data_IF_744395439030
#
_entry.id   IF_744395439030
#
_cell.length_a   1.000
_cell.length_b   1.000
_cell.length_c   1.000
_cell.angle_alpha   90.00
_cell.angle_beta   90.00
_cell.angle_gamma   90.00
#
_symmetry.space_group_name_H-M   'P 1'
#
loop_
_entity.id
_entity.type
_entity.pdbx_description
1 polymer ?
#
# COMPACT_ATOMS: atom_id res chain seq x y z
N UNK A 1 -18.18 -36.26 -2.74
CA UNK A 1 -16.90 -35.27 -2.72
C UNK A 1 -16.68 -34.20 -1.91
N UNK A 2 -15.97 -34.04 -0.78
CA UNK A 2 -16.42 -33.04 0.38
C UNK A 2 -15.40 -32.12 -0.12
N UNK A 3 -15.85 -31.10 0.06
CA UNK A 3 -15.21 -29.61 -0.48
C UNK A 3 -14.78 -29.14 0.59
N UNK A 4 -13.48 -29.45 0.24
CA UNK A 4 -12.20 -28.79 1.41
C UNK A 4 -12.18 -27.27 1.39
N UNK A 5 -12.80 -26.26 0.73
CA UNK A 5 -12.42 -24.56 0.48
C UNK A 5 -13.97 -24.56 1.70
N UNK A 6 -14.06 -23.53 2.28
CA UNK A 6 -15.15 -22.89 3.02
C UNK A 6 -16.05 -22.49 2.44
N UNK A 7 -17.53 -22.64 2.37
CA UNK A 7 -18.53 -22.39 1.71
C UNK A 7 -19.41 -21.04 1.87
N UNK A 8 -19.30 -20.38 3.46
CA UNK A 8 -19.05 -18.85 3.31
C UNK A 8 -18.21 -18.05 3.50
N UNK A 9 -18.46 -16.94 3.22
CA UNK A 9 -17.39 -16.21 2.67
C UNK A 9 -17.04 -15.30 4.02
N UNK A 10 -17.57 -16.01 4.71
CA UNK A 10 -16.88 -14.97 6.40
C UNK A 10 -16.59 -15.75 7.04
N UNK A 11 -15.84 -17.21 6.35
CA UNK A 11 -15.61 -18.27 7.24
C UNK A 11 -13.68 -17.97 7.84
N UNK A 12 -13.44 -17.70 9.03
CA UNK A 12 -11.76 -17.53 9.08
C UNK A 12 -10.74 -17.76 8.15
N UNK A 13 -10.75 -19.27 7.95
CA UNK A 13 -10.51 -20.04 6.70
C UNK A 13 -10.70 -19.57 5.59
N UNK A 14 -11.84 -19.26 4.87
CA UNK A 14 -11.85 -18.61 3.97
C UNK A 14 -10.86 -17.27 3.61
N UNK A 15 -10.81 -16.45 4.39
CA UNK A 15 -10.10 -15.52 4.12
C UNK A 15 -8.96 -15.34 4.48
N UNK A 16 -8.03 -16.61 5.29
CA UNK A 16 -6.99 -16.81 5.00
C UNK A 16 -6.45 -17.26 4.12
N UNK A 17 -7.24 -18.23 3.41
CA UNK A 17 -7.00 -18.53 1.89
C UNK A 17 -7.05 -17.45 0.89
N UNK A 18 -8.47 -16.54 0.85
CA UNK A 18 -8.47 -15.33 0.31
C UNK A 18 -6.85 -14.56 0.08
N UNK A 19 -6.60 -13.79 1.60
CA UNK A 19 -5.47 -13.73 1.95
C UNK A 19 -3.97 -13.47 1.45
N UNK A 20 -4.13 -15.13 1.20
CA UNK A 20 -2.60 -16.04 1.17
C UNK A 20 -2.35 -16.11 -0.63
N UNK A 21 -3.64 -16.11 -1.52
CA UNK A 21 -3.85 -16.29 -2.62
C UNK A 21 -3.85 -14.69 -3.45
N UNK A 22 -4.22 -13.60 -2.71
CA UNK A 22 -4.51 -12.20 -2.84
C UNK A 22 -2.63 -11.96 -3.18
N UNK A 23 -1.84 -11.91 -1.62
CA UNK A 23 -0.31 -12.06 -1.70
C UNK A 23 0.26 -12.46 -2.84
N UNK A 24 -0.02 -13.91 -2.99
CA UNK A 24 0.59 -14.23 -3.98
C UNK A 24 0.33 -13.57 -5.11
N UNK A 25 -0.49 -12.94 -5.73
CA UNK A 25 -0.49 -12.14 -7.27
C UNK A 25 0.47 -11.12 -7.11
N UNK A 26 1.21 -10.90 -5.80
CA UNK A 26 2.03 -9.82 -6.05
C UNK A 26 3.42 -10.37 -5.37
N UNK A 27 3.79 -11.91 -5.99
CA UNK A 27 4.75 -12.20 -5.55
C UNK A 27 5.92 -11.73 -6.13
N UNK A 28 7.05 -11.71 -6.49
CA UNK A 28 8.53 -11.49 -6.34
C UNK A 28 8.82 -12.28 -8.44
N UNK A 29 8.21 -13.62 -7.79
CA UNK A 29 8.77 -14.75 -8.89
C UNK A 29 7.44 -14.77 -10.38
N UNK A 30 7.33 -14.54 -11.37
CA UNK A 30 6.42 -13.92 -12.31
C UNK A 30 5.86 -15.20 -12.54
N UNK A 31 5.99 -16.44 -12.37
CA UNK A 31 5.35 -17.50 -12.62
C UNK A 31 4.37 -17.90 -11.19
N UNK A 32 4.74 -17.37 -9.93
CA UNK A 32 4.04 -17.29 -9.19
C UNK A 32 2.72 -16.54 -8.94
N UNK A 33 3.24 -15.27 -9.74
CA UNK A 33 2.00 -14.01 -9.62
C UNK A 33 0.80 -14.39 -11.00
N UNK A 34 1.30 -15.21 -11.98
CA UNK A 34 0.69 -15.46 -13.23
C UNK A 34 -0.30 -16.60 -12.71
N UNK A 35 0.18 -17.85 -12.10
CA UNK A 35 -0.37 -18.89 -11.64
C UNK A 35 -2.04 -18.61 -10.23
N UNK A 36 -1.37 -17.31 -9.26
CA UNK A 36 -1.92 -16.60 -8.52
C UNK A 36 -2.95 -16.12 -9.59
N UNK A 37 -2.67 -15.05 -10.22
CA UNK A 37 -3.56 -14.27 -11.01
C UNK A 37 -4.56 -15.42 -11.71
N UNK A 38 -4.56 -16.22 -12.05
CA UNK A 38 -5.43 -17.38 -13.23
C UNK A 38 -6.30 -18.29 -12.42
N UNK A 39 -5.93 -18.27 -10.98
CA UNK A 39 -6.51 -18.96 -10.10
C UNK A 39 -7.68 -18.13 -9.62
N UNK A 40 -7.16 -16.67 -9.32
CA UNK A 40 -8.18 -15.47 -8.27
C UNK A 40 -9.51 -15.52 -9.88
N UNK A 41 -9.46 -15.46 -10.83
CA UNK A 41 -9.82 -15.22 -12.09
C UNK A 41 -10.60 -16.48 -12.16
N UNK A 42 -10.61 -17.91 -12.27
CA UNK A 42 -10.82 -18.95 -12.11
C UNK A 42 -11.82 -19.26 -11.50
N UNK A 43 -12.12 -18.30 -10.19
CA UNK A 43 -12.66 -18.58 -9.14
C UNK A 43 -13.64 -18.01 -8.65
N UNK A 44 -13.59 -16.61 -9.52
CA UNK A 44 -14.29 -15.44 -9.86
C UNK A 44 -13.95 -14.97 -8.71
N UNK A 45 -13.32 -14.62 -7.85
CA UNK A 45 -13.13 -13.89 -6.37
C UNK A 45 -12.53 -12.65 -6.24
N UNK A 46 -13.56 -12.40 -4.96
CA UNK A 46 -13.22 -10.53 -4.99
C UNK A 46 -12.51 -10.02 -3.62
N UNK A 47 -12.01 -9.09 -3.78
CA UNK A 47 -11.40 -8.43 -2.36
C UNK A 47 -12.22 -7.76 -1.47
N UNK A 48 -12.11 -8.47 -0.03
CA UNK A 48 -13.44 -8.09 0.98
C UNK A 48 -11.87 -6.75 1.79
N UNK A 49 -13.12 -5.37 2.37
CA UNK A 49 -12.28 -4.59 3.10
C UNK A 49 -11.39 -5.27 4.47
N UNK A 50 -11.48 -6.24 4.95
CA UNK A 50 -10.91 -6.58 6.00
C UNK A 50 -9.87 -7.32 5.55
N UNK A 51 -9.30 -7.54 4.25
CA UNK A 51 -8.02 -8.18 4.01
C UNK A 51 -7.08 -6.95 4.24
N UNK A 52 -7.61 -5.51 4.28
CA UNK A 52 -6.72 -4.46 3.92
C UNK A 52 -5.65 -4.67 5.53
N UNK A 53 -6.30 -4.84 6.71
CA UNK A 53 -5.58 -4.98 8.21
C UNK A 53 -5.03 -6.27 8.41
N UNK A 54 -6.15 -7.40 7.85
CA UNK A 54 -4.92 -8.40 7.70
C UNK A 54 -3.71 -8.95 7.23
N UNK A 55 -3.71 -8.39 6.01
CA UNK A 55 -2.27 -8.21 4.81
C UNK A 55 -0.93 -7.55 5.93
N UNK A 56 -1.14 -6.73 6.95
CA UNK A 56 -0.28 -6.28 7.78
C UNK A 56 1.07 -7.39 8.20
N UNK A 57 0.15 -8.56 8.60
CA UNK A 57 0.60 -9.99 8.82
C UNK A 57 1.48 -10.67 8.12
N UNK A 58 1.46 -9.78 6.58
CA UNK A 58 2.44 -10.28 5.66
C UNK A 58 3.14 -9.17 5.08
N UNK A 59 3.21 -8.16 5.53
CA UNK A 59 4.04 -6.84 5.25
C UNK A 59 5.06 -7.05 6.83
N UNK A 60 4.63 -7.70 7.52
CA UNK A 60 5.49 -7.80 8.73
C UNK A 60 6.57 -9.47 8.76
N UNK A 61 6.26 -10.10 7.81
CA UNK A 61 6.77 -11.77 7.79
C UNK A 61 8.37 -11.94 7.77
N UNK A 62 8.82 -12.44 7.98
CA UNK A 62 10.44 -12.70 7.96
C UNK A 62 11.18 -12.73 6.91
N UNK A 63 10.48 -13.19 5.83
CA UNK A 63 10.80 -13.47 4.53
C UNK A 63 10.73 -12.43 3.73
N UNK A 64 11.87 -12.07 2.80
CA UNK A 64 12.01 -10.34 1.99
C UNK A 64 11.12 -10.55 0.64
N UNK A 65 10.91 -11.65 0.67
CA UNK A 65 9.89 -11.71 -0.92
C UNK A 65 8.32 -11.43 -0.33
N UNK A 66 8.23 -12.12 0.81
CA UNK A 66 6.81 -12.26 1.30
C UNK A 66 6.52 -10.75 1.81
N UNK A 67 7.42 -10.19 2.35
CA UNK A 67 7.02 -9.00 2.89
C UNK A 67 6.89 -8.08 2.07
N UNK A 68 7.55 -7.72 0.84
CA UNK A 68 7.87 -6.94 -0.82
C UNK A 68 6.26 -7.44 -1.32
N UNK A 69 5.88 -8.47 -1.37
CA UNK A 69 4.84 -8.88 -1.88
C UNK A 69 3.87 -8.81 -1.31
N UNK A 70 3.79 -8.66 0.25
CA UNK A 70 2.83 -7.82 0.96
C UNK A 70 2.42 -6.23 1.03
N UNK A 71 3.47 -5.70 0.76
CA UNK A 71 3.48 -3.81 0.58
C UNK A 71 2.82 -3.76 -1.04
N UNK A 72 3.11 -4.88 -1.77
CA UNK A 72 2.36 -4.27 -2.90
C UNK A 72 1.22 -4.58 -2.51
N UNK A 73 0.70 -5.66 -2.26
CA UNK A 73 -0.73 -5.94 -2.15
C UNK A 73 -1.51 -5.51 -1.08
N UNK A 74 -0.77 -4.89 -0.03
CA UNK A 74 -1.66 -4.35 0.72
C UNK A 74 -1.85 -2.90 0.28
N UNK A 75 -1.01 -2.36 -1.01
CA UNK A 75 -1.16 -1.12 -1.44
C UNK A 75 -2.23 -0.98 -2.54
N UNK A 76 -2.32 -2.03 -3.10
CA UNK A 76 -3.47 -2.67 -3.93
C UNK A 76 -4.88 -2.21 -3.14
N UNK A 77 -4.83 -2.99 -2.37
CA UNK A 77 -5.50 -3.17 -1.58
C UNK A 77 -6.61 -1.86 -1.03
N UNK A 78 -5.76 -1.11 -0.43
CA UNK A 78 -5.92 0.60 0.04
C UNK A 78 -5.78 0.97 -1.19
N UNK A 79 -5.81 1.14 -2.11
CA UNK A 79 -5.99 1.93 -3.36
C UNK A 79 -7.92 1.31 -3.81
N UNK A 80 -8.15 0.01 -3.95
CA UNK A 80 -9.77 -0.33 -3.90
C UNK A 80 -10.70 0.18 -2.69
N UNK A 81 -10.39 0.18 -1.51
CA UNK A 81 -10.71 0.64 -0.29
C UNK A 81 -9.98 1.55 0.76
N UNK A 82 -9.96 2.58 -0.14
CA UNK A 82 -9.30 4.00 0.28
C UNK A 82 -9.86 4.67 1.74
N UNK A 83 -10.90 4.57 2.12
CA UNK A 83 -11.41 4.78 3.66
C UNK A 83 -10.88 3.47 4.56
N UNK A 84 -10.16 2.74 4.30
CA UNK A 84 -9.32 2.25 5.07
C UNK A 84 -7.93 2.04 5.44
N UNK A 85 -7.69 2.93 4.40
CA UNK A 85 -6.25 3.59 4.75
C UNK A 85 -5.54 4.72 6.13
N UNK A 86 -6.46 5.57 6.86
CA UNK A 86 -6.33 5.74 8.40
C UNK A 86 -5.98 4.69 9.60
N UNK A 87 -7.04 3.38 8.88
CA UNK A 87 -6.99 2.45 9.82
C UNK A 87 -5.51 1.60 9.61
N UNK A 88 -4.99 1.54 8.40
CA UNK A 88 -4.09 1.13 8.47
C UNK A 88 -3.25 1.45 8.83
N UNK A 89 -2.79 2.65 8.23
CA UNK A 89 -1.36 4.03 8.79
C UNK A 89 -1.34 3.94 10.32
N UNK A 90 -2.66 3.82 11.09
CA UNK A 90 -2.40 3.70 12.41
C UNK A 90 -1.78 2.67 12.99
N UNK A 91 -2.42 1.63 12.67
CA UNK A 91 -1.81 0.31 12.63
C UNK A 91 -0.10 -0.07 12.17
N UNK A 92 -0.07 0.30 11.42
CA UNK A 92 1.05 0.01 10.91
C UNK A 92 1.99 1.07 11.65
N UNK A 93 2.20 2.21 12.37
CA UNK A 93 2.65 2.90 13.28
C UNK A 93 2.94 2.78 14.47
N UNK A 94 1.64 1.78 15.18
CA UNK A 94 1.80 1.55 16.14
C UNK A 94 2.46 0.16 16.20
N UNK A 95 2.18 -1.03 14.84
CA UNK A 95 3.24 -2.12 15.10
C UNK A 95 4.49 -1.55 15.07
N UNK A 96 4.76 -0.87 14.51
CA UNK A 96 6.51 -0.50 14.13
C UNK A 96 7.56 -0.14 15.97
N UNK A 97 6.49 1.08 16.63
CA UNK A 97 7.35 1.35 18.04
C UNK A 97 6.73 -0.21 18.67
N UNK A 98 5.88 -0.71 18.82
CA UNK A 98 5.95 -2.30 19.67
C UNK A 98 7.70 -3.37 18.98
N UNK A 99 7.87 -2.99 17.61
CA UNK A 99 8.18 -3.94 17.27
C UNK A 99 10.02 -3.17 17.05
N UNK A 100 10.28 -1.84 17.40
CA UNK A 100 11.09 -1.38 17.76
C UNK A 100 11.71 -0.94 19.67
N UNK A 101 10.66 -1.80 19.97
CA UNK A 101 10.81 -1.44 21.54
C UNK A 101 11.47 -2.95 22.20
N UNK A 102 12.86 -2.93 22.58
CA UNK A 102 13.71 -4.07 23.34
C UNK A 102 13.26 -4.27 24.80
N UNK A 103 12.62 -5.14 25.43
CA UNK A 103 13.13 -5.22 27.03
C UNK A 103 14.27 -5.94 27.17
N UNK A 104 14.52 -4.93 28.18
CA UNK A 104 15.82 -5.11 29.01
C UNK A 104 16.04 -6.37 29.34
N UNK A 105 17.46 -7.40 29.15
CA UNK A 105 17.49 -8.68 29.98
C UNK A 105 16.99 -8.32 31.54
N UNK A 106 16.29 -9.74 32.16
CA UNK A 106 15.98 -10.23 32.83
C UNK A 106 16.98 -10.50 33.83
N UNK A 107 17.11 -10.06 35.66
CA UNK A 107 18.12 -10.24 36.26
C UNK A 107 17.62 -10.60 37.47
N UNK A 108 18.03 -11.91 38.57
CA UNK A 108 17.75 -12.30 38.90
C UNK A 108 18.17 -11.81 40.69
N UNK A 109 18.06 -12.15 41.77
CA UNK A 109 18.09 -11.52 42.84
C UNK A 109 19.46 -11.18 43.40
N UNK A 110 20.18 -12.10 42.70
CA UNK A 110 21.65 -11.75 42.55
C UNK A 110 22.48 -10.89 40.98
N UNK A 111 21.75 -10.54 40.46
CA UNK A 111 22.39 -9.81 39.26
C UNK A 111 22.83 -10.65 38.47
N UNK A 112 22.28 -11.76 38.15
CA UNK A 112 22.31 -12.99 36.99
C UNK A 112 21.49 -12.64 36.10
N UNK A 113 22.16 -12.75 34.92
CA UNK A 113 21.43 -13.11 33.37
C UNK A 113 19.86 -14.20 33.59
N UNK A 114 18.47 -14.42 34.15
CA UNK A 114 17.95 -15.35 33.62
C UNK A 114 16.96 -15.15 32.34
N UNK A 115 17.08 -14.28 31.56
CA UNK A 115 16.75 -14.24 30.34
C UNK A 115 17.47 -12.70 29.39
N UNK A 116 17.83 -13.19 28.19
CA UNK A 116 18.50 -12.25 27.57
C UNK A 116 17.68 -11.43 26.72
N UNK A 117 18.26 -10.37 26.33
CA UNK A 117 17.16 -9.43 25.60
C UNK A 117 16.70 -10.01 24.41
N UNK A 118 15.47 -10.03 23.43
CA UNK A 118 15.27 -10.55 22.43
C UNK A 118 16.02 -10.05 21.27
N UNK A 119 15.63 -11.02 20.03
CA UNK A 119 16.67 -10.31 18.93
C UNK A 119 15.57 -8.88 18.22
N UNK A 120 16.37 -8.13 17.86
CA UNK A 120 15.77 -7.02 17.02
C UNK A 120 14.82 -7.12 15.77
N UNK A 121 13.75 -7.42 15.88
CA UNK A 121 12.63 -7.35 14.92
C UNK A 121 12.92 -6.03 13.70
N UNK A 122 13.69 -6.26 13.55
CA UNK A 122 13.88 -5.48 12.00
C UNK A 122 13.51 -5.62 10.69
N UNK A 123 13.55 -6.50 10.33
CA UNK A 123 12.81 -7.13 9.32
C UNK A 123 10.98 -6.75 8.83
N UNK A 124 10.51 -6.99 10.39
CA UNK A 124 9.15 -6.65 10.68
C UNK A 124 9.08 -4.38 10.25
N UNK A 125 10.07 -4.10 10.67
CA UNK A 125 10.15 -2.43 10.71
C UNK A 125 10.95 -2.42 9.07
N UNK A 126 11.16 -2.96 8.37
CA UNK A 126 11.75 -2.98 7.08
C UNK A 126 10.14 -3.13 6.10
N UNK A 127 9.75 -3.94 6.67
CA UNK A 127 8.22 -4.28 5.88
C UNK A 127 7.69 -2.94 5.74
N UNK A 128 7.04 -2.76 7.15
CA UNK A 128 6.49 -1.25 7.35
C UNK A 128 6.53 -0.07 6.35
N UNK A 129 8.31 0.00 6.77
CA UNK A 129 8.79 1.22 5.93
C UNK A 129 8.38 1.08 4.10
N UNK A 130 8.20 -0.52 3.55
CA UNK A 130 8.10 -0.91 2.19
C UNK A 130 6.61 -0.69 2.06
N UNK A 131 5.42 -1.22 3.18
CA UNK A 131 4.09 -0.38 2.93
C UNK A 131 4.14 0.84 3.37
N UNK A 132 4.49 1.80 3.69
CA UNK A 132 4.61 2.96 4.09
C UNK A 132 4.39 3.97 2.54
N UNK A 133 5.81 3.31 1.88
CA UNK A 133 6.09 4.20 0.60
C UNK A 133 5.06 3.75 -0.21
N UNK A 134 4.56 2.92 -0.48
CA UNK A 134 3.37 2.17 -1.50
C UNK A 134 2.28 3.01 -0.65
N UNK A 135 1.74 3.27 0.64
CA UNK A 135 0.42 3.79 0.87
C UNK A 135 0.62 5.08 0.37
N UNK A 136 1.64 5.99 0.38
CA UNK A 136 1.47 7.64 -0.03
C UNK A 136 0.74 8.28 -1.24
N UNK A 137 0.53 7.16 -1.95
CA UNK A 137 -0.59 7.90 -2.75
C UNK A 137 -2.02 7.68 -2.53
N UNK A 138 -2.28 6.92 -1.42
CA UNK A 138 -3.96 7.05 -0.76
C UNK A 138 -3.86 7.89 0.06
N UNK A 139 -2.99 8.12 1.18
CA UNK A 139 -3.72 8.94 2.54
C UNK A 139 -3.75 10.54 1.87
N UNK A 140 -4.84 10.87 2.85
CA UNK A 140 -5.54 12.06 2.89
C UNK A 140 -4.75 12.96 3.57
N UNK A 141 -4.78 14.37 3.32
CA UNK A 141 -4.06 15.70 3.87
C UNK A 141 -4.17 15.41 5.51
N UNK A 142 -5.42 14.75 6.48
CA UNK A 142 -5.13 14.95 7.55
C UNK A 142 -4.19 13.32 8.29
N UNK A 143 -3.49 12.51 7.54
CA UNK A 143 -2.65 12.07 7.56
C UNK A 143 -1.57 12.02 7.43
N UNK A 144 -1.03 12.99 6.53
CA UNK A 144 0.16 13.37 5.62
C UNK A 144 0.96 14.01 7.50
N UNK A 145 0.61 15.22 7.89
CA UNK A 145 1.53 15.60 8.70
C UNK A 145 1.58 14.50 10.34
N UNK A 146 0.58 13.81 10.98
CA UNK A 146 1.15 12.26 11.63
C UNK A 146 2.11 11.71 10.57
N UNK A 147 2.29 11.60 9.40
CA UNK A 147 2.91 10.68 9.11
C UNK A 147 3.95 11.07 8.82
N UNK A 148 4.55 12.61 8.54
CA UNK A 148 5.87 13.35 8.83
C UNK A 148 6.13 13.72 10.60
N UNK A 149 5.45 13.68 11.69
CA UNK A 149 5.82 13.47 12.72
C UNK A 149 6.82 12.02 12.95
N UNK A 150 6.13 11.19 12.00
CA UNK A 150 6.57 9.35 12.66
C UNK A 150 7.53 9.57 11.39
N UNK A 151 8.07 9.83 10.72
CA UNK A 151 9.46 9.84 10.10
C UNK A 151 10.31 10.69 10.51
N UNK A 152 10.38 11.54 11.67
CA UNK A 152 11.15 12.69 12.34
C UNK A 152 10.60 13.16 13.72
N UNK A 153 10.93 12.66 14.87
CA UNK A 153 12.31 12.24 15.07
C UNK A 153 12.65 10.89 14.68
N UNK A 154 11.41 9.61 14.86
CA UNK A 154 11.32 8.25 14.98
C UNK A 154 12.13 7.22 14.18
N UNK A 155 11.38 7.38 12.98
CA UNK A 155 11.56 6.06 12.04
C UNK A 155 12.63 6.85 11.30
N UNK A 156 13.08 7.63 10.99
CA UNK A 156 14.63 7.74 10.23
C UNK A 156 15.95 7.91 11.01
N UNK A 157 15.55 7.70 12.62
CA UNK A 157 16.39 7.73 13.47
C UNK A 157 16.85 5.68 14.00
N UNK A 158 16.11 4.88 12.98
CA UNK A 158 15.99 3.44 13.58
C UNK A 158 17.19 3.27 13.82
N UNK A 159 17.37 2.29 14.74
CA UNK A 159 18.77 1.26 14.92
C UNK A 159 19.51 0.63 13.79
N UNK A 160 19.12 -0.06 13.10
CA UNK A 160 18.85 -0.27 11.98
C UNK A 160 19.86 -0.17 10.43
N UNK A 161 20.04 -0.11 9.94
CA UNK A 161 20.87 0.92 9.04
C UNK A 161 19.90 0.77 7.63
N UNK A 162 19.37 -0.70 7.72
CA UNK A 162 18.70 -1.05 6.23
C UNK A 162 17.01 -0.44 6.86
N UNK A 163 16.29 -0.37 7.91
CA UNK A 163 15.08 0.31 7.91
C UNK A 163 15.04 1.74 7.97
N UNK A 164 16.02 2.24 8.25
CA UNK A 164 16.64 3.84 8.36
C UNK A 164 16.50 3.86 6.61
N UNK A 165 17.01 2.95 5.72
CA UNK A 165 17.28 3.30 4.28
C UNK A 165 15.81 3.38 3.96
N UNK A 166 14.94 2.21 4.02
CA UNK A 166 13.69 1.99 3.48
C UNK A 166 12.83 3.27 3.96
N UNK A 167 12.86 3.48 5.02
CA UNK A 167 12.25 4.69 5.91
C UNK A 167 12.77 6.17 5.31
N UNK A 168 13.44 6.13 4.75
CA UNK A 168 13.85 7.41 3.77
C UNK A 168 13.68 7.50 2.37
N UNK A 169 13.69 6.37 2.05
CA UNK A 169 12.52 5.91 0.82
C UNK A 169 11.04 6.13 0.29
N UNK A 170 10.63 5.78 1.57
CA UNK A 170 9.25 6.53 2.45
C UNK A 170 9.09 7.56 2.51
N UNK A 171 9.76 8.21 3.04
CA UNK A 171 9.79 9.58 3.26
C UNK A 171 9.42 10.54 1.74
N UNK A 172 10.07 9.98 1.35
CA UNK A 172 11.04 10.57 -0.05
C UNK A 172 9.73 10.72 -1.14
N UNK A 173 8.80 9.19 -0.84
CA UNK A 173 7.53 9.18 -1.65
C UNK A 173 6.46 9.74 -0.86
N UNK A 174 6.26 9.87 0.59
CA UNK A 174 5.67 10.93 1.06
C UNK A 174 6.01 12.20 0.41
N UNK A 175 6.87 12.73 0.53
CA UNK A 175 7.56 14.03 -0.31
C UNK A 175 6.94 14.83 -1.18
N UNK A 176 7.53 13.85 -2.40
CA UNK A 176 7.18 13.86 -3.75
C UNK A 176 5.78 13.74 -3.80
N UNK A 177 4.90 12.95 -3.13
CA UNK A 177 3.37 12.63 -3.47
C UNK A 177 2.85 14.10 -2.57
N UNK A 178 2.60 14.35 -1.63
CA UNK A 178 2.21 15.19 -0.59
C UNK A 178 3.06 17.17 -0.50
N UNK A 179 4.24 16.97 -1.03
CA UNK A 179 4.93 18.21 -1.14
C UNK A 179 4.64 19.55 -1.77
N UNK A 180 3.66 19.36 -2.48
CA UNK A 180 3.25 20.10 -3.19
C UNK A 180 1.74 20.99 -1.97
N UNK A 181 1.35 20.45 -1.29
CA UNK A 181 0.54 21.10 -0.37
C UNK A 181 1.41 21.05 1.04
N UNK A 182 2.27 20.59 1.26
CA UNK A 182 3.43 20.91 2.52
C UNK A 182 3.69 22.26 2.46
N UNK A 183 4.76 22.77 1.25
CA UNK A 183 4.93 23.55 1.12
C UNK A 183 4.42 24.84 0.79
N UNK A 184 2.74 25.03 0.95
CA UNK A 184 2.23 25.58 1.12
C UNK A 184 1.83 25.84 2.46
N UNK A 185 1.75 25.28 3.33
CA UNK A 185 1.25 25.17 4.63
C UNK A 185 2.62 25.36 5.64
N UNK A 186 3.95 25.48 5.52
CA UNK A 186 4.67 26.11 6.31
C UNK A 186 4.60 27.59 6.79
N UNK A 187 4.14 27.41 8.44
CA UNK A 187 3.77 28.89 8.74
C UNK A 187 5.26 29.53 8.59
N UNK A 188 5.54 30.76 7.77
CA UNK A 188 6.42 32.10 8.09
C UNK A 188 7.33 32.16 6.64
N UNK A 189 6.80 31.28 5.79
CA UNK A 189 7.83 31.74 4.25
C UNK A 189 6.44 31.98 3.17
N UNK A 190 5.67 33.06 3.51
CA UNK A 190 5.32 33.25 1.77
C UNK A 190 5.24 34.66 1.65
N UNK A 191 6.08 35.38 1.31
CA UNK A 191 5.91 36.95 0.81
C UNK A 191 5.53 36.25 -1.08
N UNK A 192 4.16 36.29 -1.37
CA UNK A 192 4.02 36.37 -2.80
C UNK A 192 4.26 37.75 -3.03
N UNK A 193 3.98 37.97 -4.41
CA UNK A 193 4.25 39.39 -4.88
C UNK A 193 2.66 39.25 -5.50
N UNK A 194 2.38 40.63 -4.68
CA UNK A 194 1.08 40.57 -5.44
C UNK A 194 1.02 40.67 -7.10
N UNK A 195 -0.47 40.49 -7.93
CA UNK A 195 0.10 40.04 -9.00
C UNK A 195 -0.67 41.87 -9.77
N UNK A 196 0.64 41.94 -10.45
CA UNK A 196 0.44 43.17 -11.19
C UNK A 196 -0.23 43.33 -12.00
N UNK A 197 -1.91 44.41 -12.13
CA UNK A 197 -2.37 44.20 -13.13
C UNK A 197 -1.56 44.98 -14.64
N UNK A 198 -1.48 43.95 -15.37
CA UNK A 198 -1.50 44.07 -16.56
C UNK A 198 -2.22 44.34 -17.86
N UNK A 199 -2.14 45.48 -18.54
CA UNK A 199 -3.57 45.36 -19.56
C UNK A 199 -3.61 44.15 -20.41
N UNK A 200 -5.32 44.19 -21.01
CA UNK A 200 -5.74 43.42 -21.99
C UNK A 200 -5.58 44.40 -23.42
N UNK A 201 -5.20 43.79 -24.40
CA UNK A 201 -4.99 44.23 -25.78
C UNK A 201 -6.21 43.73 -26.80
N UNK A 202 -7.13 44.17 -27.02
CA UNK A 202 -8.11 43.85 -27.98
C UNK A 202 -8.06 43.08 -29.45
N UNK A 203 -8.35 42.44 -29.76
CA UNK A 203 -8.96 42.38 -31.38
C UNK A 203 -8.09 40.97 -31.83
N UNK A 204 -9.65 39.72 -31.95
CA UNK A 204 -9.13 38.81 -33.28
C UNK A 204 -10.61 38.39 -33.65
N UNK A 205 -11.67 38.41 -35.11
CA UNK A 205 -12.76 38.09 -34.66
C UNK A 205 -13.22 36.50 -34.40
N UNK A 206 -14.57 35.74 -34.49
CA UNK A 206 -15.22 34.92 -34.45
C UNK A 206 -14.81 33.73 -35.41
N UNK A 207 -14.78 32.66 -35.23
CA UNK A 207 -14.76 31.34 -35.95
C UNK A 207 -14.76 29.74 -34.79
N UNK A 208 -16.49 29.42 -35.62
CA UNK A 208 -16.51 27.61 -35.48
C UNK A 208 -16.15 27.26 -34.21
N UNK A 209 -17.51 26.93 -33.56
CA UNK A 209 -17.80 25.74 -32.32
C UNK A 209 -17.81 24.65 -33.63
N UNK A 210 -17.17 23.72 -33.17
CA UNK A 210 -16.88 22.25 -33.37
C UNK A 210 -17.16 21.29 -31.93
N UNK A 211 -18.54 21.03 -31.68
CA UNK A 211 -18.59 19.23 -30.52
C UNK A 211 -18.01 18.97 -30.90
N UNK A 212 -16.85 18.15 -30.15
CA UNK A 212 -16.74 16.54 -30.41
C UNK A 212 -17.25 15.67 -29.09
N UNK A 213 -18.36 14.60 -29.71
CA UNK A 213 -18.38 13.90 -28.55
C UNK A 213 -17.57 12.78 -28.26
N UNK A 214 -18.15 11.94 -27.07
CA UNK A 214 -17.36 11.04 -26.71
C UNK A 214 -16.91 9.96 -27.65
N UNK A 215 -16.07 8.29 -27.32
CA UNK A 215 -15.92 7.82 -27.81
C UNK A 215 -16.88 6.28 -27.74
N UNK A 216 -17.92 6.01 -28.36
CA UNK A 216 -18.22 4.65 -28.48
C UNK A 216 -16.99 3.25 -28.23
N UNK A 217 -17.49 2.71 -26.85
CA UNK A 217 -16.65 1.32 -26.80
C UNK A 217 -17.44 -0.06 -27.75
N UNK A 218 -16.38 -0.60 -28.87
CA UNK A 218 -16.98 -1.34 -29.89
C UNK A 218 -17.08 -3.06 -28.83
N UNK A 219 -18.27 -3.50 -29.04
CA UNK A 219 -18.64 -4.63 -28.69
C UNK A 219 -17.95 -5.84 -29.97
N UNK A 220 -16.91 -6.60 -29.42
CA UNK A 220 -16.97 -7.86 -30.18
C UNK A 220 -17.99 -8.42 -30.18
N UNK A 221 -18.05 -8.93 -31.44
CA UNK A 221 -19.19 -10.20 -32.29
C UNK A 221 -18.51 -11.61 -32.29
N UNK A 222 -18.87 -12.02 -31.76
CA UNK A 222 -18.37 -13.85 -31.45
C UNK A 222 -18.93 -14.29 -32.95
N UNK A 223 -17.70 -15.18 -33.21
CA UNK A 223 -17.82 -15.98 -34.01
C UNK A 223 -18.93 -17.31 -33.58
N UNK A 224 -19.89 -17.77 -34.52
CA UNK A 224 -20.53 -18.89 -34.27
C UNK A 224 -20.60 -19.64 -35.96
N UNK A 225 -20.19 -21.06 -35.34
CA UNK A 225 -21.07 -21.81 -36.59
C UNK A 225 -19.55 -22.39 -37.54
N UNK A 226 -19.21 -23.94 -37.58
CA UNK A 226 -20.49 -24.65 -38.13
C UNK A 226 -19.96 -26.24 -38.05
N UNK A 227 -20.26 -27.08 -37.55
CA UNK A 227 -19.94 -28.47 -37.78
C UNK A 227 -20.20 -29.32 -39.53
N UNK A 228 -19.46 -30.62 -39.68
CA UNK A 228 -19.89 -31.08 -40.67
C UNK A 228 -18.79 -31.51 -41.63
N UNK A 229 -18.46 -32.32 -42.12
CA UNK A 229 -18.92 -34.05 -41.89
C UNK A 229 -18.61 -34.36 -43.78
N UNK A 230 -18.30 -36.01 -43.66
CA UNK A 230 -18.15 -36.33 -45.05
C UNK A 230 -16.36 -36.58 -45.14
N UNK A 231 -15.99 -37.53 -45.36
CA UNK A 231 -15.26 -38.78 -46.11
C UNK A 231 -14.89 -40.10 -44.76
#
# INVERSE_FOLDING_TARGET
MEMALPTESTDASGLSVLRRLWVSRFDVEEEGRTLAEKLWQALCLELVPELCSLLIGDVTHHEEAVRTAGAEALSSAICEYRDQSPIVLGQLNELYHQKLYRPPPVLDALGRVISEQPPDQWEARCGIALALNKLCQYLDEPQVTPLFLFFVPDALNDRHPEVRRCMLDAALSALNTHGKCVACCVPGQCELPAPGVRGVPEGRPPGRQLRLSPPECGHLNGLSGQTSGQE
#
